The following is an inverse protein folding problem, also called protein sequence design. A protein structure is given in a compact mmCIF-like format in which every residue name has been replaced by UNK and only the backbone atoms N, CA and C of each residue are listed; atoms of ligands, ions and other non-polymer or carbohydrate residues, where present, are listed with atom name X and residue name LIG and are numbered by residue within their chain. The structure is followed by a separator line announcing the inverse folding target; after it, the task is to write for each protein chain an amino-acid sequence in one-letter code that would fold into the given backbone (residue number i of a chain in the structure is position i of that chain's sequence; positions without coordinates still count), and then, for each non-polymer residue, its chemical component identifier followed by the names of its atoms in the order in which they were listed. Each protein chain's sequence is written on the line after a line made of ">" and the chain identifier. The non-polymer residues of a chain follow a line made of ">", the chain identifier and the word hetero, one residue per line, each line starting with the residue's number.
data_IF_734033361741
#
_entry.id   IF_734033361741
#
_cell.length_a   1.000
_cell.length_b   1.000
_cell.length_c   1.000
_cell.angle_alpha   90.00
_cell.angle_beta   90.00
_cell.angle_gamma   90.00
#
_symmetry.space_group_name_H-M   'P 1'
#
loop_
_entity.id
_entity.type
_entity.pdbx_description
1 polymer ?
#
# COMPACT_ATOMS: atom_id res chain seq x y z
N UNK A 1 -27.64 12.15 -42.13
CA UNK A 1 -26.68 11.42 -42.98
C UNK A 1 -27.58 10.13 -43.87
N UNK A 2 -26.69 9.92 -44.55
CA UNK A 2 -26.39 8.86 -46.14
C UNK A 2 -27.19 7.98 -45.92
N UNK A 3 -28.21 7.31 -46.39
CA UNK A 3 -28.47 5.75 -46.14
C UNK A 3 -27.63 4.80 -46.16
N UNK A 4 -26.66 4.69 -47.43
CA UNK A 4 -25.19 4.30 -47.29
C UNK A 4 -24.45 4.27 -46.46
N UNK A 5 -24.19 5.12 -45.83
CA UNK A 5 -23.44 5.11 -44.33
C UNK A 5 -24.13 4.03 -43.25
N UNK A 6 -25.08 4.27 -43.39
CA UNK A 6 -26.13 3.57 -42.21
C UNK A 6 -25.74 2.06 -42.47
N UNK A 7 -26.26 1.68 -43.54
CA UNK A 7 -25.71 0.07 -44.67
C UNK A 7 -24.54 -0.29 -44.38
N UNK A 8 -23.68 0.80 -44.63
CA UNK A 8 -22.30 0.19 -43.74
C UNK A 8 -21.57 -0.21 -42.63
N UNK A 9 -22.05 0.69 -41.72
CA UNK A 9 -22.22 0.53 -40.33
C UNK A 9 -22.97 -1.07 -39.79
N UNK A 10 -24.31 -0.77 -40.39
CA UNK A 10 -24.37 -2.12 -40.01
C UNK A 10 -23.78 -3.49 -40.48
N UNK A 11 -23.56 -3.39 -41.51
CA UNK A 11 -22.77 -4.40 -42.13
C UNK A 11 -21.73 -4.79 -41.71
N UNK A 12 -20.93 -4.02 -41.48
CA UNK A 12 -19.54 -4.03 -40.37
C UNK A 12 -19.72 -4.30 -38.94
N UNK A 13 -21.27 -4.05 -37.95
CA UNK A 13 -21.37 -4.42 -36.94
C UNK A 13 -21.65 -6.17 -36.95
N UNK A 14 -22.66 -6.73 -38.08
CA UNK A 14 -22.88 -8.04 -38.25
C UNK A 14 -21.98 -8.41 -38.47
N UNK A 15 -21.01 -8.48 -39.24
CA UNK A 15 -20.03 -8.47 -39.81
C UNK A 15 -18.82 -9.34 -38.90
N UNK A 16 -18.60 -8.24 -37.51
CA UNK A 16 -17.92 -8.58 -36.81
C UNK A 16 -18.57 -9.67 -35.60
N UNK A 17 -19.81 -9.54 -35.26
CA UNK A 17 -20.49 -10.33 -34.53
C UNK A 17 -20.59 -11.59 -35.25
N UNK A 18 -20.87 -12.10 -36.64
CA UNK A 18 -20.97 -13.05 -36.82
C UNK A 18 -19.69 -13.97 -36.71
N UNK A 19 -18.73 -13.22 -36.93
CA UNK A 19 -17.28 -13.80 -37.38
C UNK A 19 -17.05 -13.64 -35.24
N UNK A 20 -16.83 -13.12 -34.77
CA UNK A 20 -16.81 -13.34 -33.19
C UNK A 20 -17.73 -14.79 -33.18
N UNK A 21 -18.71 -14.80 -33.27
CA UNK A 21 -19.44 -16.15 -32.60
C UNK A 21 -19.50 -17.30 -33.58
N UNK A 22 -18.95 -17.42 -34.62
CA UNK A 22 -18.12 -18.30 -35.52
C UNK A 22 -17.26 -18.85 -34.74
N UNK A 23 -16.18 -18.34 -34.57
CA UNK A 23 -15.06 -18.20 -33.87
C UNK A 23 -14.80 -18.59 -32.76
N UNK A 24 -15.80 -18.53 -32.06
CA UNK A 24 -16.27 -18.70 -30.41
C UNK A 24 -17.11 -20.47 -30.24
N UNK A 25 -17.24 -20.73 -31.43
CA UNK A 25 -17.92 -22.56 -31.56
C UNK A 25 -16.80 -23.23 -31.42
N UNK A 26 -15.82 -23.43 -32.10
CA UNK A 26 -14.62 -24.31 -31.94
C UNK A 26 -14.60 -24.24 -30.21
N UNK A 27 -13.55 -22.51 -29.79
CA UNK A 27 -13.63 -22.81 -28.61
C UNK A 27 -14.39 -23.48 -27.35
N UNK A 28 -15.69 -22.79 -27.45
CA UNK A 28 -17.08 -23.44 -26.47
C UNK A 28 -16.92 -25.17 -26.75
N UNK A 29 -16.72 -25.56 -28.02
CA UNK A 29 -16.92 -27.31 -27.94
C UNK A 29 -15.72 -27.70 -27.44
N UNK A 30 -14.03 -27.09 -27.46
CA UNK A 30 -13.10 -27.73 -27.22
C UNK A 30 -13.07 -27.68 -25.67
N UNK A 31 -13.55 -26.72 -25.25
CA UNK A 31 -13.80 -25.96 -24.01
C UNK A 31 -14.79 -27.38 -23.01
N UNK A 32 -15.54 -27.93 -23.79
CA UNK A 32 -17.07 -28.54 -23.60
C UNK A 32 -16.36 -30.46 -23.10
N UNK A 33 -15.59 -30.56 -24.13
CA UNK A 33 -14.95 -31.55 -24.28
C UNK A 33 -13.83 -31.73 -23.40
N UNK A 34 -13.26 -30.52 -22.79
CA UNK A 34 -11.66 -30.85 -22.13
C UNK A 34 -12.68 -30.91 -20.81
N UNK A 35 -13.16 -30.38 -20.47
CA UNK A 35 -14.13 -30.16 -19.27
C UNK A 35 -15.15 -31.62 -18.62
N UNK A 36 -15.55 -31.89 -19.84
CA UNK A 36 -16.16 -33.46 -19.31
C UNK A 36 -15.06 -34.37 -19.24
N UNK A 37 -14.12 -34.41 -20.38
CA UNK A 37 -13.16 -35.72 -20.18
C UNK A 37 -12.12 -35.44 -18.73
N UNK A 38 -12.28 -34.10 -18.60
CA UNK A 38 -11.42 -34.22 -17.34
C UNK A 38 -12.27 -34.53 -15.81
N UNK A 39 -13.20 -33.74 -16.07
CA UNK A 39 -14.42 -34.33 -14.75
C UNK A 39 -14.54 -35.79 -14.27
N UNK A 40 -14.77 -36.50 -15.42
CA UNK A 40 -14.63 -38.07 -15.78
C UNK A 40 -13.11 -38.77 -15.44
N UNK A 41 -11.90 -38.08 -15.70
CA UNK A 41 -10.68 -38.08 -14.66
C UNK A 41 -10.42 -37.97 -13.58
N UNK A 42 -11.30 -37.04 -12.71
CA UNK A 42 -11.41 -36.32 -11.65
C UNK A 42 -12.41 -37.87 -10.55
N UNK A 43 -13.12 -37.76 -11.31
CA UNK A 43 -13.79 -38.73 -10.79
C UNK A 43 -13.60 -40.25 -10.70
N UNK A 44 -12.49 -40.76 -11.54
CA UNK A 44 -11.33 -41.42 -10.87
C UNK A 44 -11.09 -42.06 -9.91
N UNK A 45 -10.47 -40.68 -8.97
CA UNK A 45 -9.57 -39.82 -8.38
C UNK A 45 -10.48 -40.36 -6.68
N UNK A 46 -10.31 -41.37 -6.17
CA UNK A 46 -11.10 -41.98 -4.76
C UNK A 46 -11.67 -41.03 -3.68
N UNK A 47 -10.50 -39.69 -3.36
CA UNK A 47 -11.15 -38.49 -2.88
C UNK A 47 -12.03 -37.79 -2.98
N UNK A 48 -11.56 -37.29 -5.25
CA UNK A 48 -12.45 -36.19 -5.41
C UNK A 48 -14.00 -37.20 -5.55
N UNK A 49 -13.65 -38.04 -6.28
CA UNK A 49 -15.58 -38.65 -6.25
C UNK A 49 -16.06 -38.92 -4.90
N UNK A 50 -15.55 -39.05 -3.98
CA UNK A 50 -16.54 -39.54 -2.53
C UNK A 50 -16.95 -37.91 -2.19
N UNK A 51 -16.03 -37.13 -2.47
CA UNK A 51 -16.61 -35.37 -2.35
C UNK A 51 -18.12 -34.81 -2.70
N UNK A 52 -17.43 -35.06 -4.50
CA UNK A 52 -18.60 -34.58 -5.66
C UNK A 52 -19.51 -35.49 -5.19
N UNK A 53 -19.53 -36.79 -5.39
CA UNK A 53 -21.18 -37.30 -5.10
C UNK A 53 -21.79 -37.10 -3.68
N UNK A 54 -20.89 -36.71 -2.90
CA UNK A 54 -21.56 -36.00 -1.59
C UNK A 54 -22.47 -34.70 -2.01
N UNK A 55 -21.41 -33.97 -2.52
CA UNK A 55 -21.92 -32.44 -2.84
C UNK A 55 -23.12 -32.65 -3.51
N UNK A 56 -23.45 -33.68 -4.82
CA UNK A 56 -24.36 -33.93 -5.53
C UNK A 56 -25.72 -34.22 -5.07
N UNK A 57 -25.58 -35.21 -3.94
CA UNK A 57 -26.49 -35.80 -3.11
C UNK A 57 -27.34 -34.74 -2.70
N UNK A 58 -26.53 -33.62 -1.39
CA UNK A 58 -26.59 -32.84 -0.29
C UNK A 58 -27.34 -31.39 -1.37
N UNK A 59 -26.95 -31.11 -2.22
CA UNK A 59 -27.31 -29.75 -2.53
C UNK A 59 -28.32 -30.17 -4.52
N UNK A 60 -28.58 -31.12 -4.66
CA UNK A 60 -29.26 -31.49 -5.74
C UNK A 60 -30.73 -31.05 -5.49
N UNK A 61 -31.38 -30.91 -4.24
CA UNK A 61 -32.44 -29.81 -4.94
C UNK A 61 -32.66 -28.38 -5.07
N UNK A 62 -31.62 -27.94 -4.49
CA UNK A 62 -31.04 -26.67 -4.09
C UNK A 62 -30.54 -25.38 -5.54
N UNK A 63 -29.80 -25.90 -6.12
CA UNK A 63 -28.61 -26.06 -7.06
C UNK A 63 -29.20 -26.93 -8.17
N UNK A 64 -28.94 -26.47 -9.92
CA UNK A 64 -28.89 -27.41 -11.01
C UNK A 64 -27.97 -28.03 -11.19
N UNK A 65 -28.17 -29.59 -11.72
CA UNK A 65 -27.10 -30.24 -12.04
C UNK A 65 -25.86 -29.45 -12.63
N UNK A 66 -26.48 -29.35 -13.77
CA UNK A 66 -25.01 -28.56 -14.30
C UNK A 66 -24.30 -27.89 -13.94
N UNK A 67 -24.25 -27.26 -12.70
CA UNK A 67 -23.12 -26.45 -11.81
C UNK A 67 -22.76 -27.23 -10.59
N UNK A 68 -23.71 -28.61 -10.43
CA UNK A 68 -23.40 -29.38 -8.84
C UNK A 68 -22.53 -30.06 -10.14
N UNK A 69 -22.30 -30.40 -11.19
CA UNK A 69 -21.15 -31.44 -11.50
C UNK A 69 -19.82 -30.91 -12.56
N UNK A 70 -20.08 -29.73 -12.03
CA UNK A 70 -19.01 -28.69 -12.49
C UNK A 70 -18.52 -28.31 -11.55
N UNK A 71 -18.86 -28.11 -10.59
CA UNK A 71 -18.30 -27.26 -8.77
C UNK A 71 -17.12 -26.92 -8.53
N UNK A 72 -15.89 -28.10 -8.88
CA UNK A 72 -14.74 -28.12 -8.41
C UNK A 72 -14.10 -26.80 -10.27
N UNK A 73 -14.88 -26.72 -10.58
CA UNK A 73 -14.31 -25.39 -11.58
C UNK A 73 -13.88 -24.49 -11.11
N UNK A 74 -14.72 -23.75 -9.89
CA UNK A 74 -14.55 -22.72 -9.25
C UNK A 74 -13.91 -22.91 -8.33
N UNK A 75 -13.15 -24.27 -7.80
CA UNK A 75 -11.93 -24.34 -6.37
C UNK A 75 -10.34 -24.20 -8.01
N UNK A 76 -10.75 -25.00 -9.19
CA UNK A 76 -9.78 -24.61 -10.17
C UNK A 76 -9.34 -23.12 -10.76
N UNK A 77 -10.75 -22.52 -11.03
CA UNK A 77 -10.68 -21.10 -11.37
C UNK A 77 -10.17 -20.21 -10.78
N UNK A 78 -10.72 -20.53 -9.73
CA UNK A 78 -10.31 -19.59 -8.76
C UNK A 78 -8.97 -18.71 -8.57
N UNK A 79 -8.42 -20.08 -7.98
CA UNK A 79 -6.64 -19.79 -8.01
C UNK A 79 -5.74 -19.45 -9.09
N UNK A 80 -6.56 -20.35 -9.93
CA UNK A 80 -5.71 -19.49 -11.83
C UNK A 80 -6.17 -18.16 -11.73
N UNK A 81 -7.22 -17.80 -11.89
CA UNK A 81 -7.51 -16.40 -12.20
C UNK A 81 -6.63 -15.75 -11.07
N UNK A 82 -6.46 -15.88 -9.70
CA UNK A 82 -5.51 -15.00 -9.12
C UNK A 82 -4.17 -15.59 -9.46
N UNK A 83 -3.43 -15.96 -9.71
CA UNK A 83 -2.23 -16.44 -10.30
C UNK A 83 -2.28 -15.69 -11.88
N UNK A 84 -3.00 -16.12 -12.75
CA UNK A 84 -2.94 -14.77 -13.68
C UNK A 84 -2.60 -13.63 -13.49
N UNK A 85 -3.69 -13.08 -12.84
CA UNK A 85 -3.54 -11.78 -12.31
C UNK A 85 -2.37 -11.50 -11.12
N UNK A 86 -2.12 -11.87 -10.49
CA UNK A 86 -0.62 -11.52 -9.87
C UNK A 86 0.88 -11.95 -11.00
N UNK A 87 0.61 -12.78 -12.01
CA UNK A 87 1.33 -12.86 -12.69
C UNK A 87 1.22 -10.97 -13.95
N UNK A 88 0.50 -10.72 -13.84
CA UNK A 88 -0.38 -9.60 -14.36
C UNK A 88 0.10 -9.02 -13.91
N UNK A 89 -0.19 -8.60 -12.42
CA UNK A 89 0.21 -7.24 -11.44
C UNK A 89 2.12 -7.47 -11.96
N UNK A 90 2.46 -8.76 -11.54
CA UNK A 90 4.15 -8.79 -11.69
C UNK A 90 4.71 -8.29 -12.79
N UNK A 91 4.22 -8.36 -14.20
CA UNK A 91 4.62 -8.30 -15.26
C UNK A 91 4.08 -6.66 -15.51
N UNK A 92 3.51 -6.14 -15.13
CA UNK A 92 3.68 -4.36 -14.68
C UNK A 92 4.32 -4.02 -13.91
N UNK A 93 4.37 -4.66 -13.19
CA UNK A 93 5.63 -3.75 -12.55
C UNK A 93 6.97 -3.73 -12.95
N UNK A 94 7.07 -5.34 -13.55
CA UNK A 94 8.59 -5.35 -14.21
C UNK A 94 8.41 -4.33 -15.41
N UNK A 95 7.29 -4.48 -16.06
CA UNK A 95 7.54 -2.90 -17.42
C UNK A 95 7.94 -2.25 -16.90
N UNK A 96 7.15 -1.53 -15.27
CA UNK A 96 7.48 -0.16 -14.81
C UNK A 96 8.50 0.28 -14.31
N UNK A 97 9.47 -0.90 -13.73
CA UNK A 97 10.80 -1.26 -13.60
C UNK A 97 11.95 -0.79 -14.95
N UNK A 98 11.41 -1.64 -15.89
CA UNK A 98 12.25 -1.29 -17.11
C UNK A 98 11.60 -0.12 -17.91
N UNK A 99 11.12 0.51 -17.83
CA UNK A 99 10.31 2.35 -18.35
C UNK A 99 11.56 3.07 -17.42
N UNK A 100 11.27 2.65 -16.00
CA UNK A 100 12.50 3.81 -15.27
C UNK A 100 13.67 3.52 -15.65
N UNK A 101 14.05 2.40 -16.05
CA UNK A 101 15.98 2.83 -16.88
C UNK A 101 16.31 3.24 -17.64
N UNK A 102 14.95 4.01 -18.39
CA UNK A 102 15.57 4.87 -19.44
C UNK A 102 15.07 6.36 -19.06
N UNK A 103 14.11 6.61 -17.95
CA UNK A 103 13.75 7.91 -17.58
C UNK A 103 15.07 8.26 -16.55
N UNK A 104 15.31 10.07 -16.59
CA UNK A 104 16.23 10.54 -15.82
C UNK A 104 15.71 10.82 -14.85
N UNK A 105 16.47 10.39 -13.51
CA UNK A 105 15.90 10.76 -11.97
C UNK A 105 15.95 12.50 -12.10
N UNK A 106 14.59 12.79 -11.71
CA UNK A 106 14.57 13.97 -11.06
C UNK A 106 14.95 14.79 -10.26
N UNK A 107 16.01 16.14 -10.41
CA UNK A 107 16.52 16.19 -9.04
C UNK A 107 15.89 17.22 -8.07
N UNK A 108 16.24 17.73 -6.75
CA UNK A 108 15.65 18.53 -5.70
C UNK A 108 15.56 19.92 -6.59
N UNK A 109 14.12 20.56 -6.92
CA UNK A 109 14.17 21.92 -7.42
C UNK A 109 12.83 22.13 -7.65
N UNK A 110 12.69 23.70 -8.48
CA UNK A 110 11.99 23.69 -8.84
C UNK A 110 11.43 23.67 -10.51
N UNK A 111 10.25 23.02 -10.42
CA UNK A 111 9.90 22.86 -12.45
C UNK A 111 9.38 23.66 -12.63
N UNK A 112 8.98 24.18 -13.77
CA UNK A 112 8.35 24.56 -14.61
C UNK A 112 6.71 23.91 -15.05
N UNK A 113 5.36 24.01 -15.25
CA UNK A 113 4.55 24.19 -15.68
C UNK A 113 4.79 23.47 -17.12
N UNK A 114 4.06 22.39 -17.27
CA UNK A 114 4.62 22.16 -18.87
C UNK A 114 5.48 21.36 -19.58
N UNK A 115 6.68 21.61 -18.62
CA UNK A 115 7.94 21.07 -18.83
C UNK A 115 8.20 19.67 -18.98
N UNK A 116 9.02 19.06 -19.43
CA UNK A 116 9.48 17.70 -19.95
C UNK A 116 9.56 16.92 -18.52
N UNK A 117 9.63 17.50 -17.58
CA UNK A 117 10.62 17.13 -16.05
C UNK A 117 8.70 17.35 -15.00
N UNK A 118 8.20 18.22 -15.78
CA UNK A 118 6.82 18.00 -15.06
C UNK A 118 5.98 16.53 -15.77
N UNK A 119 5.93 16.65 -17.19
CA UNK A 119 5.59 15.33 -17.56
C UNK A 119 6.02 13.89 -16.67
N UNK A 120 7.11 14.00 -16.53
CA UNK A 120 7.96 12.86 -16.15
C UNK A 120 7.77 12.41 -14.80
N UNK A 121 7.34 13.85 -14.00
CA UNK A 121 6.75 13.53 -12.29
C UNK A 121 5.28 12.78 -12.48
N UNK A 122 4.76 13.09 -13.53
CA UNK A 122 3.12 13.21 -13.37
C UNK A 122 3.03 11.42 -13.61
N UNK A 123 3.69 11.00 -15.11
CA UNK A 123 4.19 9.68 -15.07
C UNK A 123 4.40 8.83 -13.98
N UNK A 124 5.71 9.28 -13.24
CA UNK A 124 5.69 8.43 -11.86
C UNK A 124 4.47 8.57 -10.73
N UNK A 125 4.28 9.69 -10.91
CA UNK A 125 2.92 9.73 -9.82
C UNK A 125 1.54 9.00 -10.20
N UNK A 126 1.16 9.21 -11.52
CA UNK A 126 -0.29 8.29 -11.80
C UNK A 126 0.82 6.64 -11.91
N UNK A 127 1.62 6.51 -12.26
CA UNK A 127 1.79 5.16 -12.14
C UNK A 127 1.68 4.51 -10.91
N UNK A 128 2.19 5.18 -9.98
CA UNK A 128 2.11 5.06 -8.22
C UNK A 128 0.90 4.76 -7.50
N UNK A 129 -0.23 5.74 -7.85
CA UNK A 129 -1.46 6.00 -7.55
C UNK A 129 -2.19 5.04 -8.25
N UNK A 130 -1.88 4.46 -9.17
CA UNK A 130 -2.71 3.69 -9.99
C UNK A 130 -2.19 2.33 -9.74
N UNK A 131 -1.26 2.22 -9.51
CA UNK A 131 -1.04 0.43 -9.00
C UNK A 131 -1.86 -0.37 -8.00
N UNK A 132 -2.45 0.44 -6.81
CA UNK A 132 -3.31 -0.52 -5.59
C UNK A 132 -4.62 -0.49 -6.63
N UNK A 133 -5.60 0.37 -7.37
CA UNK A 133 -6.19 0.57 -8.01
C UNK A 133 -6.32 -0.90 -9.51
N UNK A 134 -5.08 -0.98 -9.78
CA UNK A 134 -5.06 -1.76 -10.57
C UNK A 134 -5.13 -3.40 -9.72
N UNK A 135 -4.25 -3.51 -8.26
CA UNK A 135 -4.33 -4.69 -7.87
C UNK A 135 -5.32 -5.49 -7.32
N UNK A 136 -6.69 -4.18 -7.15
CA UNK A 136 -8.58 -4.51 -7.05
C UNK A 136 -8.26 -5.32 -5.48
N UNK A 137 -8.89 -5.91 -5.19
CA UNK A 137 -8.94 -7.22 -3.79
C UNK A 137 -7.29 -7.51 -3.53
N UNK A 138 -6.36 -7.40 -3.85
CA UNK A 138 -5.17 -7.56 -3.17
C UNK A 138 -4.49 -6.20 -2.78
N UNK A 139 -5.05 -5.25 -2.96
CA UNK A 139 -4.56 -3.60 -2.68
C UNK A 139 -4.45 -3.82 -0.87
N UNK A 140 -5.09 -4.63 -0.61
CA UNK A 140 -5.05 -4.59 0.82
C UNK A 140 -3.61 -4.86 1.62
N UNK A 141 -3.02 -6.10 0.75
CA UNK A 141 -1.87 -6.71 0.91
C UNK A 141 -0.60 -5.79 0.76
N UNK A 142 -1.04 -4.65 -0.63
CA UNK A 142 -0.36 -4.12 -0.94
C UNK A 142 0.14 -2.44 -0.79
N UNK A 143 -1.00 -2.14 0.84
CA UNK A 143 -0.84 -1.00 1.29
C UNK A 143 -0.10 -1.39 2.38
N UNK A 144 1.62 -1.87 2.01
CA UNK A 144 2.57 -2.10 2.58
C UNK A 144 3.54 -1.62 2.64
N UNK A 145 4.74 -1.56 3.46
CA UNK A 145 6.08 -1.26 3.22
C UNK A 145 6.78 -1.62 2.32
N UNK A 146 6.60 -3.11 1.55
CA UNK A 146 7.26 -3.53 0.51
C UNK A 146 7.26 -2.64 -0.95
N UNK A 147 5.88 -2.45 -1.54
CA UNK A 147 5.54 -1.44 -2.18
C UNK A 147 5.90 -0.23 -2.27
N UNK A 148 6.12 0.51 -1.19
CA UNK A 148 6.61 1.90 -1.51
C UNK A 148 8.39 1.60 -1.53
N UNK A 149 8.93 0.96 -0.96
CA UNK A 149 10.24 0.55 -0.84
C UNK A 149 10.61 -0.03 -3.08
N UNK A 150 9.84 -0.93 -3.75
CA UNK A 150 9.79 -1.42 -4.75
C UNK A 150 9.70 -0.08 -5.72
N UNK A 151 8.98 1.26 -5.52
CA UNK A 151 9.11 2.21 -5.94
C UNK A 151 10.28 3.67 -5.65
N UNK A 152 10.97 2.83 -4.93
CA UNK A 152 12.15 3.92 -4.21
C UNK A 152 12.45 4.17 -2.94
N UNK A 153 11.60 3.73 -1.82
CA UNK A 153 10.96 4.56 -0.50
C UNK A 153 12.40 3.80 -0.33
N UNK A 154 13.10 4.60 0.84
CA UNK A 154 14.35 3.98 1.88
C UNK A 154 13.56 3.94 3.02
N UNK A 155 13.11 2.62 3.55
CA UNK A 155 12.16 2.43 5.16
C UNK A 155 12.75 1.54 5.96
N UNK A 156 13.78 2.35 6.94
CA UNK A 156 14.08 1.47 7.45
C UNK A 156 13.58 0.29 8.60
N UNK A 157 13.93 -0.67 9.14
CA UNK A 157 13.80 -1.52 9.86
C UNK A 157 12.52 -1.56 11.33
N UNK A 158 11.97 -2.17 11.35
CA UNK A 158 10.49 -1.69 12.61
C UNK A 158 9.94 -0.98 12.26
N UNK A 159 9.81 -0.49 11.34
CA UNK A 159 9.28 1.07 11.38
C UNK A 159 7.75 0.61 10.16
N UNK A 160 6.92 1.21 10.63
CA UNK A 160 5.48 0.78 9.90
C UNK A 160 4.64 2.41 9.47
N UNK A 161 4.36 2.09 7.82
CA UNK A 161 3.64 2.89 7.27
C UNK A 161 2.42 2.24 6.68
N UNK A 162 1.96 1.67 7.74
CA UNK A 162 0.69 0.82 6.91
C UNK A 162 -0.67 1.66 6.48
N UNK A 163 -1.14 2.73 7.30
CA UNK A 163 -1.92 3.74 7.12
C UNK A 163 -1.74 4.95 6.83
N UNK A 164 -0.16 5.39 6.57
CA UNK A 164 0.14 6.52 6.15
C UNK A 164 -0.16 6.53 4.76
N UNK A 165 0.00 8.05 4.14
CA UNK A 165 0.15 8.43 2.40
C UNK A 165 1.07 8.95 2.36
N UNK A 166 2.28 7.76 1.34
CA UNK A 166 3.61 8.26 0.90
C UNK A 166 3.40 8.47 -0.56
N UNK A 167 3.73 10.05 -1.13
CA UNK A 167 3.54 10.41 -2.37
C UNK A 167 5.01 10.63 -2.49
N UNK A 168 4.98 10.00 -4.04
CA UNK A 168 6.96 10.41 -4.37
C UNK A 168 7.87 9.18 -2.90
N UNK A 169 7.48 7.89 -3.40
CA UNK A 169 8.32 7.31 -3.02
C UNK A 169 9.84 7.07 -3.07
N UNK A 170 10.28 7.46 -4.37
CA UNK A 170 11.22 7.81 -4.60
C UNK A 170 12.13 8.77 -4.11
N UNK A 171 11.79 9.83 -3.40
CA UNK A 171 11.92 10.60 -2.35
C UNK A 171 11.59 10.87 -1.27
N UNK A 172 11.24 9.44 -0.74
CA UNK A 172 11.32 9.23 0.89
C UNK A 172 12.20 8.34 1.54
N UNK A 173 12.65 8.71 2.58
CA UNK A 173 13.58 8.04 3.37
C UNK A 173 13.10 8.53 4.96
N UNK A 174 13.17 7.15 5.44
CA UNK A 174 12.50 6.72 6.95
C UNK A 174 13.52 5.96 7.45
N UNK A 175 13.77 6.69 8.75
CA UNK A 175 15.15 5.97 9.60
C UNK A 175 14.25 4.39 10.16
N UNK A 176 14.72 3.62 11.20
CA UNK A 176 14.21 2.83 11.93
C UNK A 176 13.71 2.82 13.25
N UNK A 177 12.94 1.89 13.42
CA UNK A 177 11.60 2.45 14.93
C UNK A 177 10.95 3.33 14.45
N UNK A 178 10.01 3.80 12.83
CA UNK A 178 9.09 4.92 13.42
C UNK A 178 7.80 4.24 12.94
N UNK A 179 7.21 5.00 13.66
CA UNK A 179 5.57 4.85 13.29
C UNK A 179 4.64 6.02 12.84
N UNK A 180 3.91 5.80 11.15
CA UNK A 180 2.87 6.55 10.95
C UNK A 180 1.90 6.53 10.85
N UNK A 181 1.11 7.19 11.56
CA UNK A 181 -0.08 7.42 12.02
C UNK A 181 -0.91 7.58 10.84
N UNK A 182 -2.54 6.98 11.40
CA UNK A 182 -3.47 6.70 9.94
C UNK A 182 -3.68 8.36 9.48
N UNK A 183 -3.96 8.13 8.33
CA UNK A 183 -3.99 9.24 7.19
C UNK A 183 -2.70 10.12 7.23
N UNK A 184 -1.74 10.02 7.87
CA UNK A 184 -0.62 10.92 7.58
C UNK A 184 -0.10 11.16 6.36
N UNK A 185 0.34 12.03 5.79
CA UNK A 185 0.68 12.58 4.85
C UNK A 185 2.29 12.70 4.78
N UNK A 186 2.92 12.06 3.67
CA UNK A 186 4.27 13.05 3.52
C UNK A 186 4.50 12.88 2.57
N UNK A 187 4.75 14.16 1.59
CA UNK A 187 5.25 14.30 0.40
C UNK A 187 6.16 14.62 -0.33
N UNK A 188 6.78 14.52 -0.89
CA UNK A 188 7.83 14.99 -2.28
C UNK A 188 7.76 15.75 -3.07
N UNK A 189 6.75 16.21 -3.04
CA UNK A 189 6.09 17.43 -3.95
C UNK A 189 5.07 18.59 -3.44
N UNK A 190 5.16 19.69 -4.08
CA UNK A 190 4.05 20.47 -3.87
C UNK A 190 3.77 21.43 -4.71
N UNK A 191 2.80 22.01 -5.60
CA UNK A 191 2.45 22.87 -6.27
C UNK A 191 2.43 24.00 -5.73
N UNK A 192 3.64 25.18 -6.51
CA UNK A 192 3.55 26.56 -5.93
C UNK A 192 2.93 27.22 -7.34
N UNK A 193 1.89 27.89 -7.31
CA UNK A 193 1.72 28.62 -8.47
C UNK A 193 1.58 27.38 -9.91
N UNK A 194 2.69 28.14 -10.77
CA UNK A 194 2.91 27.28 -12.03
C UNK A 194 4.34 26.47 -11.89
N UNK A 195 5.04 25.88 -11.07
CA UNK A 195 5.70 25.84 -10.28
C UNK A 195 5.74 24.25 -9.79
N UNK A 196 6.36 23.08 -10.01
CA UNK A 196 6.05 22.27 -8.73
C UNK A 196 7.70 22.37 -8.11
N UNK A 197 7.47 22.31 -6.70
CA UNK A 197 8.75 22.17 -5.96
C UNK A 197 9.22 20.59 -5.40
N UNK A 198 10.09 19.61 -5.94
CA UNK A 198 10.08 18.40 -5.52
C UNK A 198 11.12 18.46 -4.37
N UNK A 199 11.28 17.96 -3.47
CA UNK A 199 12.44 17.40 -2.78
C UNK A 199 12.63 16.45 -1.84
N UNK A 200 13.53 15.35 -1.30
CA UNK A 200 13.43 14.56 -0.85
C UNK A 200 13.01 15.09 0.61
N UNK A 201 12.17 14.23 1.25
CA UNK A 201 11.91 14.42 2.69
C UNK A 201 12.73 12.91 3.57
N UNK A 202 12.85 13.54 4.68
CA UNK A 202 13.79 12.68 5.84
C UNK A 202 13.19 12.40 7.24
N UNK A 203 12.96 11.34 7.37
CA UNK A 203 12.88 11.09 9.15
C UNK A 203 14.29 10.29 9.10
N UNK A 204 14.41 10.51 10.71
CA UNK A 204 15.62 9.96 11.20
C UNK A 204 14.88 8.79 12.09
N UNK A 205 15.79 7.96 13.04
CA UNK A 205 14.97 6.87 14.05
C UNK A 205 14.07 6.84 15.12
N UNK A 206 13.01 6.35 15.31
CA UNK A 206 12.28 6.39 16.47
C UNK A 206 11.55 7.84 16.09
N UNK A 207 11.12 8.23 14.97
CA UNK A 207 10.52 8.67 14.95
C UNK A 207 8.73 8.34 14.64
N UNK A 208 7.55 9.02 15.46
CA UNK A 208 6.47 8.79 15.40
C UNK A 208 5.77 10.10 14.95
N UNK A 209 5.27 9.86 13.97
CA UNK A 209 3.98 10.66 13.23
C UNK A 209 2.77 10.71 13.48
N UNK A 210 2.14 11.86 13.84
CA UNK A 210 0.84 11.34 14.18
C UNK A 210 -0.21 11.29 13.31
N UNK A 211 -1.04 10.54 13.74
CA UNK A 211 -2.23 10.65 12.62
C UNK A 211 -2.35 12.51 11.97
N UNK A 212 -2.88 12.02 10.91
CA UNK A 212 -3.31 12.77 10.29
C UNK A 212 -2.42 14.38 9.86
N UNK A 213 -1.22 14.36 10.14
CA UNK A 213 -0.39 14.95 10.02
C UNK A 213 0.23 14.91 8.46
N UNK A 214 0.55 16.29 8.30
CA UNK A 214 1.17 16.46 6.76
C UNK A 214 2.78 17.02 6.76
N UNK A 215 3.40 16.50 5.87
CA UNK A 215 4.81 16.61 5.97
C UNK A 215 5.19 16.87 4.67
N UNK A 216 5.64 17.74 4.43
CA UNK A 216 5.86 18.89 3.19
C UNK A 216 7.28 18.64 2.72
N UNK A 217 7.38 18.80 1.15
CA UNK A 217 8.52 18.54 0.77
C UNK A 217 9.85 19.27 1.41
N UNK A 218 10.86 18.34 1.50
CA UNK A 218 12.80 18.57 1.98
C UNK A 218 11.98 19.08 3.46
N UNK A 219 11.34 18.25 4.00
CA UNK A 219 11.72 18.28 5.81
C UNK A 219 12.59 17.96 5.99
N UNK A 220 13.44 17.79 7.08
CA UNK A 220 14.94 17.32 7.68
C UNK A 220 13.65 16.88 9.14
N UNK A 221 13.64 15.43 9.98
CA UNK A 221 13.33 15.18 10.80
C UNK A 221 14.49 14.06 11.52
N UNK A 222 14.90 15.02 12.68
CA UNK A 222 15.71 14.44 13.57
C UNK A 222 15.30 12.74 14.47
N UNK A 223 16.32 12.68 14.98
CA UNK A 223 16.30 11.44 15.64
C UNK A 223 15.41 11.60 16.86
N UNK A 224 14.12 10.83 17.24
CA UNK A 224 13.28 10.42 18.54
C UNK A 224 12.42 11.59 18.74
N UNK A 225 12.28 12.28 17.31
CA UNK A 225 10.95 13.25 17.16
C UNK A 225 9.37 12.82 17.24
N UNK A 226 8.52 13.40 17.69
CA UNK A 226 7.30 13.45 17.95
C UNK A 226 6.35 14.45 16.83
N UNK A 227 5.88 14.27 15.66
CA UNK A 227 4.93 15.11 15.00
C UNK A 227 3.81 14.93 15.66
N UNK A 228 2.66 15.83 16.62
CA UNK A 228 1.93 15.61 16.80
C UNK A 228 0.57 15.52 15.63
N UNK A 229 -0.63 14.77 16.00
CA UNK A 229 -1.42 14.54 14.98
C UNK A 229 -2.28 16.05 14.47
N UNK A 230 -2.76 15.83 13.56
CA UNK A 230 -3.05 17.25 12.85
C UNK A 230 -1.92 18.54 12.32
N UNK A 231 -1.14 17.81 12.46
CA UNK A 231 0.08 18.96 12.51
C UNK A 231 1.01 19.10 11.11
N UNK A 232 1.30 20.14 10.56
CA UNK A 232 1.61 20.34 9.18
C UNK A 232 3.29 20.87 9.54
N UNK A 233 4.61 20.05 9.00
CA UNK A 233 5.74 19.86 9.11
C UNK A 233 5.81 20.80 7.97
N UNK A 234 6.26 22.26 7.64
CA UNK A 234 6.31 23.23 6.78
C UNK A 234 7.71 22.57 5.75
N UNK A 235 7.70 22.88 4.25
CA UNK A 235 8.40 22.96 3.54
C UNK A 235 10.17 23.23 4.22
N UNK A 236 11.07 22.32 3.47
CA UNK A 236 12.06 22.78 4.25
C UNK A 236 12.45 22.62 5.64
N UNK A 237 12.12 22.57 6.29
CA UNK A 237 11.53 22.52 7.59
C UNK A 237 12.63 21.55 8.42
N UNK A 238 13.77 21.90 9.01
CA UNK A 238 15.02 21.34 9.89
C UNK A 238 14.03 20.81 11.15
N UNK A 239 13.84 19.43 11.63
CA UNK A 239 13.15 19.40 13.10
C UNK A 239 13.99 18.95 13.88
N UNK A 240 14.79 19.78 14.98
CA UNK A 240 15.96 18.92 15.90
C UNK A 240 15.48 17.63 17.00
N UNK A 241 16.54 16.67 16.71
CA UNK A 241 16.11 15.69 17.42
C UNK A 241 15.56 15.73 19.02
N UNK A 242 15.21 14.88 19.12
CA UNK A 242 14.45 15.15 20.80
C UNK A 242 13.60 15.96 20.92
N UNK A 243 12.81 16.08 20.18
CA UNK A 243 11.88 17.31 19.98
C UNK A 243 10.19 16.84 19.58
N UNK A 244 9.23 17.12 20.28
CA UNK A 244 7.74 17.37 20.16
C UNK A 244 7.44 18.25 18.93
N UNK A 245 7.07 18.20 17.91
CA UNK A 245 6.70 19.09 16.60
C UNK A 245 5.40 19.05 16.90
N UNK A 246 4.62 20.50 17.33
CA UNK A 246 3.14 20.71 17.30
C UNK A 246 2.82 22.22 17.04
N UNK A 247 1.56 22.60 16.34
CA UNK A 247 1.14 23.47 16.05
C UNK A 247 2.48 24.81 15.58
N UNK A 248 3.15 24.20 14.46
CA UNK A 248 4.06 25.31 14.41
C UNK A 248 5.14 24.98 14.91
N UNK A 249 5.69 24.65 16.30
CA UNK A 249 6.57 24.89 17.21
C UNK A 249 7.40 23.58 17.44
N UNK A 250 8.81 23.66 17.10
CA UNK A 250 9.58 22.22 18.58
C UNK A 250 9.71 22.63 19.59
N UNK A 251 9.00 21.57 20.77
CA UNK A 251 8.90 21.69 21.71
C UNK A 251 10.49 20.56 22.34
N UNK A 252 11.08 21.22 23.24
CA UNK A 252 12.14 20.01 24.26
C UNK A 252 11.46 18.68 24.23
N UNK A 253 11.98 17.39 23.77
CA UNK A 253 11.33 16.46 24.80
C UNK A 253 12.07 16.12 26.03
N UNK A 254 10.65 15.84 27.14
CA UNK A 254 11.46 15.77 28.23
C UNK A 254 12.19 14.49 28.42
N UNK A 255 12.75 14.11 29.58
CA UNK A 255 13.62 12.70 29.77
C UNK A 255 12.38 11.94 29.11
N UNK A 256 12.26 10.61 28.75
CA UNK A 256 11.51 9.61 28.20
C UNK A 256 11.44 9.23 29.87
N UNK A 257 9.96 9.14 29.70
CA UNK A 257 9.26 8.56 31.32
C UNK A 257 9.58 7.37 31.04
N UNK A 258 9.23 6.81 32.34
CA UNK A 258 9.78 4.92 32.74
C UNK A 258 8.77 3.96 32.11
N UNK A 259 7.75 4.41 31.50
CA UNK A 259 6.62 3.80 30.94
C UNK A 259 7.25 4.00 29.48
N UNK A 260 7.63 4.33 28.70
CA UNK A 260 8.36 4.83 27.14
C UNK A 260 9.91 4.19 27.22
N UNK A 261 11.02 4.26 28.58
CA UNK A 261 12.00 3.22 28.53
C UNK A 261 11.38 1.61 28.41
N UNK A 262 10.50 1.42 28.96
CA UNK A 262 9.98 0.14 28.97
C UNK A 262 8.73 -0.31 27.89
N UNK A 263 8.75 1.15 27.22
CA UNK A 263 7.51 0.86 25.51
C UNK A 263 9.08 -0.10 24.79
N UNK A 264 9.00 -1.03 24.25
CA UNK A 264 9.46 -1.83 23.32
C UNK A 264 9.02 -1.10 21.90
N UNK A 265 9.52 -1.01 20.81
CA UNK A 265 8.97 -0.68 19.28
C UNK A 265 8.22 -2.48 19.19
N UNK A 266 7.58 -2.14 18.45
CA UNK A 266 7.11 -3.84 18.02
C UNK A 266 7.79 -4.60 17.22
N UNK A 267 8.38 -5.74 18.49
CA UNK A 267 9.14 -6.88 17.79
C UNK A 267 10.65 -6.47 18.37
N UNK A 268 10.61 -5.87 19.54
CA UNK A 268 12.04 -5.36 19.89
C UNK A 268 12.09 -6.84 21.13
N UNK A 269 13.48 -6.73 21.86
CA UNK A 269 13.92 -7.96 22.48
C UNK A 269 13.43 -7.35 24.11
N UNK A 270 12.63 -8.47 24.54
CA UNK A 270 11.77 -8.47 25.79
C UNK A 270 12.76 -7.88 26.74
N UNK A 271 12.06 -6.80 27.58
CA UNK A 271 13.01 -6.29 28.98
C UNK A 271 12.59 -7.24 29.48
N UNK A 272 14.18 -7.53 30.69
CA UNK A 272 14.58 -8.65 31.81
C UNK A 272 14.06 -7.92 32.80
N UNK A 273 12.99 -7.69 33.75
CA UNK A 273 12.52 -7.69 34.96
C UNK A 273 13.92 -7.08 36.19
N UNK A 274 15.10 -7.72 35.89
CA UNK A 274 16.02 -7.13 36.59
C UNK A 274 16.20 -5.19 36.95
N UNK A 275 16.05 -4.76 35.48
CA UNK A 275 16.13 -3.93 35.19
C UNK A 275 15.26 -2.91 35.97
N UNK A 276 14.38 -3.37 36.15
CA UNK A 276 12.54 -2.57 37.18
C UNK A 276 13.06 -2.57 38.12
N UNK A 277 13.50 -3.40 38.71
CA UNK A 277 13.63 -3.33 40.11
C UNK A 277 15.21 -2.42 40.70
N UNK A 278 16.67 -2.36 39.65
CA UNK A 278 17.72 -1.57 39.87
C UNK A 278 16.64 0.32 39.95
N UNK A 279 15.54 0.60 39.41
CA UNK A 279 15.14 1.48 38.66
C UNK A 279 14.10 2.21 40.43
N UNK A 280 13.54 1.53 40.49
CA UNK A 280 12.69 1.41 41.94
C UNK A 280 13.50 2.20 42.74
N UNK A 281 14.32 1.44 42.98
CA UNK A 281 15.43 1.72 44.56
C UNK A 281 16.06 3.21 44.30
N UNK A 282 16.06 3.41 42.66
CA UNK A 282 16.59 4.94 42.68
C UNK A 282 15.00 5.82 42.84
N UNK A 283 14.10 5.68 42.92
CA UNK A 283 12.88 6.73 42.68
C UNK A 283 12.20 7.07 43.82
N UNK A 284 12.57 6.05 44.59
CA UNK A 284 12.26 6.46 46.73
C UNK A 284 13.11 7.63 46.78
N UNK A 285 14.23 7.88 46.47
CA UNK A 285 15.21 9.08 47.01
C UNK A 285 14.69 10.58 46.01
N UNK A 286 14.16 10.99 45.28
CA UNK A 286 13.14 11.80 44.46
C UNK A 286 12.05 12.28 44.83
N UNK A 287 11.19 11.99 45.93
CA UNK A 287 9.45 11.85 45.98
C UNK A 287 9.75 13.11 47.00
N UNK A 288 10.54 14.14 47.20
CA UNK A 288 10.31 15.58 47.40
C UNK A 288 10.32 16.42 46.52
N UNK A 289 9.60 16.33 45.65
CA UNK A 289 8.79 17.75 44.63
C UNK A 289 8.23 17.61 42.90
N UNK A 290 7.45 16.55 43.44
CA UNK A 290 6.38 17.11 42.29
C UNK A 290 5.13 16.56 42.42
N UNK A 291 4.08 17.13 43.05
CA UNK A 291 2.64 17.34 42.97
C UNK A 291 2.00 17.24 41.87
N UNK A 292 1.55 16.06 41.43
CA UNK A 292 1.08 15.57 39.97
C UNK A 292 -0.51 17.02 40.28
N UNK A 293 -0.77 17.64 38.77
CA UNK A 293 -1.81 18.35 38.74
C UNK A 293 -2.98 17.48 38.70
N UNK A 294 -3.69 17.95 39.56
CA UNK A 294 -5.47 17.28 39.41
C UNK A 294 -6.00 17.34 38.42
N UNK A 295 -6.37 16.57 37.03
CA UNK A 295 -7.84 16.45 36.51
C UNK A 295 -7.54 18.23 36.08
N UNK A 296 -8.18 18.08 34.94
CA UNK A 296 -8.58 19.00 33.84
C UNK A 296 -8.28 20.35 33.39
N UNK A 297 -6.98 20.49 32.66
CA UNK A 297 -6.22 21.50 31.87
C UNK A 297 -5.82 20.84 30.48
N UNK A 298 -6.99 21.08 29.93
CA UNK A 298 -6.57 20.83 28.36
C UNK A 298 -5.27 21.52 27.45
N UNK A 299 -4.80 20.81 27.11
CA UNK A 299 -4.17 21.34 25.52
C UNK A 299 -4.77 20.50 24.35
#
# INVERSE_FOLDING_TARGET
>A
MKARSIAYSMYLIISIMISLTLAAIPAILLFAIVVQNFTTFLDTIWPFSFIHNFVIENFSQWIPGFALDYWWLIILFVPLALICYAVFLAFLMVFFKLSQKGLPFLEDGYYEAESEAWLLYEYFEVYYILYPYFAGFFSIFFDTKPRHQAFGAKIGKNSIVGNGRLFNPERTIIGDNCFFGYDAIMSGHVYEGRRLYLKTVRLGNNVTVGANAVILPGADIGDNVIVGANSVVPKDKIIPSNTIWVHGKAIPRGPPYLAEELHQPIGGPTVIFEKIEKISDNDEEDEEGTTIPSNGERF
#
